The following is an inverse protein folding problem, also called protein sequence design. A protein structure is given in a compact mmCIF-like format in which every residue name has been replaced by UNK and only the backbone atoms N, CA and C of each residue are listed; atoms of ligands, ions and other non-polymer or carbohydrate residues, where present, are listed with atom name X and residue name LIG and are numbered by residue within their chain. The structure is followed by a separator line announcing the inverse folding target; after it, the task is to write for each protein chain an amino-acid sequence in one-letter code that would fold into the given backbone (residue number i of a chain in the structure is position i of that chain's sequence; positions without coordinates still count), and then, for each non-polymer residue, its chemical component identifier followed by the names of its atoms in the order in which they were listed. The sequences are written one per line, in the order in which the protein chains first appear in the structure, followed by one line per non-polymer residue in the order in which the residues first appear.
data_IF_547430865865
#
_entry.id   IF_547430865865
#
_cell.length_a   1.000
_cell.length_b   1.000
_cell.length_c   1.000
_cell.angle_alpha   90.00
_cell.angle_beta   90.00
_cell.angle_gamma   90.00
#
_symmetry.space_group_name_H-M   'P 1'
#
loop_
_entity.id
_entity.type
_entity.pdbx_description
1 polymer ?
#
# COMPACT_ATOMS: atom_id res chain seq x y z
N UNK A 1 -5.12 -25.84 -6.72
CA UNK A 1 -5.81 -26.19 -5.31
C UNK A 1 -4.43 -27.05 -4.51
N UNK A 2 -3.74 -26.39 -3.26
CA UNK A 2 -2.73 -27.19 -3.10
C UNK A 2 -3.20 -26.99 -1.30
N UNK A 3 -2.60 -28.29 -0.60
CA UNK A 3 -3.23 -28.10 0.66
C UNK A 3 -1.37 -28.67 1.50
N UNK A 4 -1.20 -27.42 2.12
CA UNK A 4 0.21 -27.54 3.04
C UNK A 4 -0.20 -28.41 4.27
N UNK A 5 0.11 -29.98 4.56
CA UNK A 5 -0.20 -30.16 5.67
C UNK A 5 1.69 -29.76 6.60
N UNK A 6 2.26 -29.29 5.97
CA UNK A 6 3.30 -29.12 6.42
C UNK A 6 3.97 -27.34 6.40
N UNK A 7 3.50 -27.21 7.89
CA UNK A 7 3.33 -25.46 7.85
C UNK A 7 4.87 -24.82 8.00
N UNK A 8 5.79 -25.71 8.54
CA UNK A 8 7.35 -24.94 8.83
C UNK A 8 7.52 -24.79 7.03
N UNK A 9 6.77 -25.28 5.82
CA UNK A 9 7.18 -24.60 4.95
C UNK A 9 6.50 -23.48 4.16
N UNK A 10 5.60 -23.15 4.82
CA UNK A 10 4.67 -21.94 4.44
C UNK A 10 5.62 -20.72 3.91
N UNK A 11 6.82 -20.71 4.51
CA UNK A 11 7.68 -19.41 3.78
C UNK A 11 7.56 -19.82 2.01
N UNK A 12 8.34 -21.00 2.12
CA UNK A 12 8.62 -21.51 0.95
C UNK A 12 7.54 -21.76 -0.22
N UNK A 13 6.32 -21.97 0.50
CA UNK A 13 5.01 -21.49 -0.52
C UNK A 13 4.86 -19.94 -1.06
N UNK A 14 4.51 -19.86 0.06
CA UNK A 14 4.44 -18.58 -0.45
C UNK A 14 4.90 -17.75 -1.12
N UNK A 15 6.41 -17.74 -1.38
CA UNK A 15 7.84 -17.00 -2.08
C UNK A 15 7.56 -18.00 -3.67
N UNK A 16 7.41 -19.43 -3.42
CA UNK A 16 7.06 -20.01 -5.08
C UNK A 16 6.21 -20.10 -5.45
N UNK A 17 5.03 -20.10 -5.39
CA UNK A 17 3.70 -20.15 -5.55
C UNK A 17 2.54 -18.44 -5.41
N UNK A 18 2.98 -17.75 -4.79
CA UNK A 18 2.54 -16.61 -4.52
C UNK A 18 0.80 -16.54 -4.61
N UNK A 19 0.44 -17.11 -3.24
CA UNK A 19 -1.17 -17.70 -2.99
C UNK A 19 -2.17 -16.45 -3.37
N UNK A 20 -3.36 -16.42 -4.27
CA UNK A 20 -3.91 -15.17 -4.48
C UNK A 20 -5.27 -15.09 -3.10
N UNK A 21 -5.51 -16.43 -2.51
CA UNK A 21 -6.50 -16.80 -1.76
C UNK A 21 -5.75 -18.01 -0.39
N UNK A 22 -5.31 -17.44 0.83
CA UNK A 22 -5.25 -18.69 1.84
C UNK A 22 -6.49 -18.98 2.90
N UNK A 23 -7.30 -20.46 2.96
CA UNK A 23 -7.64 -20.83 4.09
C UNK A 23 -7.29 -21.48 4.87
N UNK A 24 -7.19 -20.81 6.04
CA UNK A 24 -6.09 -21.29 7.32
C UNK A 24 -7.89 -21.54 8.06
N UNK A 25 -7.05 -23.39 8.75
CA UNK A 25 -7.83 -23.57 9.97
C UNK A 25 -7.30 -22.83 10.91
N UNK A 26 -8.40 -22.77 11.98
CA UNK A 26 -8.32 -22.24 13.32
C UNK A 26 -8.26 -23.11 14.26
N UNK A 27 -8.28 -24.36 13.78
CA UNK A 27 -8.49 -25.50 15.12
C UNK A 27 -7.00 -26.40 14.30
N UNK A 28 -6.21 -26.18 14.97
CA UNK A 28 -5.04 -27.65 14.81
C UNK A 28 -4.79 -28.17 15.93
N UNK A 29 -4.01 -29.15 15.42
CA UNK A 29 -4.39 -30.53 16.63
C UNK A 29 -3.08 -30.22 18.00
N UNK A 30 -2.17 -29.11 17.75
CA UNK A 30 -1.80 -28.86 18.79
C UNK A 30 -2.25 -27.81 19.88
N UNK A 31 -3.34 -27.42 19.44
CA UNK A 31 -3.84 -26.24 20.18
C UNK A 31 -5.77 -25.90 19.58
N UNK A 32 -6.30 -27.15 20.20
CA UNK A 32 -7.68 -27.04 19.35
C UNK A 32 -8.42 -26.25 20.65
N UNK A 33 -8.21 -25.05 21.51
CA UNK A 33 -8.77 -24.65 22.75
C UNK A 33 -8.30 -23.17 22.41
N UNK A 34 -7.05 -22.46 22.36
CA UNK A 34 -6.68 -21.49 22.23
C UNK A 34 -7.07 -20.87 20.94
N UNK A 35 -6.68 -21.35 19.48
CA UNK A 35 -6.90 -20.46 18.16
C UNK A 35 -5.46 -19.86 18.17
N UNK A 36 -3.79 -20.00 19.23
CA UNK A 36 -2.90 -18.75 19.11
C UNK A 36 -2.41 -19.51 17.63
N UNK A 37 -2.13 -20.75 16.90
CA UNK A 37 -1.70 -21.01 16.46
C UNK A 37 -2.09 -20.49 15.37
N UNK A 38 -3.01 -20.05 14.87
CA UNK A 38 -3.82 -19.41 13.22
C UNK A 38 -3.36 -18.10 13.53
N UNK A 39 -3.56 -17.57 14.69
CA UNK A 39 -3.37 -16.27 14.47
C UNK A 39 -1.86 -15.97 14.46
N UNK A 40 -1.02 -16.67 14.80
CA UNK A 40 0.40 -16.30 14.38
C UNK A 40 0.93 -16.81 13.22
N UNK A 41 0.14 -17.73 12.80
CA UNK A 41 0.35 -18.15 11.04
C UNK A 41 0.08 -16.67 10.14
N UNK A 42 -1.45 -16.61 11.13
CA UNK A 42 -2.04 -15.37 9.80
C UNK A 42 -0.91 -13.91 10.28
N UNK A 43 -0.20 -13.72 11.26
CA UNK A 43 0.34 -12.41 11.33
C UNK A 43 2.30 -12.87 10.59
N UNK A 44 2.49 -14.03 10.36
CA UNK A 44 3.33 -14.61 9.53
C UNK A 44 3.22 -14.21 8.29
N UNK A 45 2.03 -14.65 7.50
CA UNK A 45 1.29 -14.81 6.28
C UNK A 45 1.56 -13.22 5.82
N UNK A 46 1.37 -12.15 6.65
CA UNK A 46 0.32 -11.25 6.40
C UNK A 46 2.01 -10.39 6.16
N UNK A 47 3.10 -10.61 7.21
CA UNK A 47 4.36 -10.19 6.71
C UNK A 47 4.91 -10.51 5.40
N UNK A 48 4.69 -11.45 5.02
CA UNK A 48 5.10 -12.29 3.69
C UNK A 48 4.68 -11.23 2.64
N UNK A 49 3.30 -11.22 2.61
CA UNK A 49 2.42 -10.16 1.81
C UNK A 49 1.25 -9.98 2.25
N UNK A 50 1.40 -8.55 2.48
CA UNK A 50 0.23 -7.66 3.39
C UNK A 50 -1.13 -8.14 2.55
N UNK A 51 -0.73 -8.11 0.96
CA UNK A 51 -2.55 -7.97 0.01
C UNK A 51 -2.94 -9.73 0.29
N UNK A 52 -2.52 -10.31 0.42
CA UNK A 52 -2.64 -11.71 0.67
C UNK A 52 -4.34 -11.46 1.42
N UNK A 53 -5.18 -12.49 0.73
CA UNK A 53 -6.69 -12.88 0.87
C UNK A 53 -6.44 -13.97 1.81
N UNK A 54 -6.84 -13.64 3.47
CA UNK A 54 -6.54 -15.12 4.41
C UNK A 54 -7.99 -15.04 4.86
N UNK A 55 -8.44 -16.42 4.63
CA UNK A 55 -10.07 -16.95 5.14
C UNK A 55 -9.87 -17.53 6.36
N UNK A 56 -10.10 -17.83 7.23
CA UNK A 56 -10.29 -18.67 8.41
C UNK A 56 -11.45 -19.47 8.23
N UNK A 57 -10.95 -20.67 8.27
CA UNK A 57 -12.33 -22.07 8.78
C UNK A 57 -12.43 -21.93 10.03
N UNK A 58 -13.64 -21.85 10.77
CA UNK A 58 -13.88 -21.89 12.10
C UNK A 58 -14.95 -22.94 12.48
N UNK A 59 -14.79 -23.70 13.91
CA UNK A 59 -16.19 -24.59 14.03
C UNK A 59 -17.35 -23.33 14.33
N UNK A 60 -18.62 -23.86 14.07
CA UNK A 60 -19.91 -23.43 14.37
C UNK A 60 -20.13 -22.39 15.50
N UNK A 61 -19.29 -22.77 16.70
CA UNK A 61 -19.64 -22.11 18.17
C UNK A 61 -18.74 -21.07 18.02
N UNK A 62 -17.92 -20.35 17.21
CA UNK A 62 -16.50 -19.96 17.77
C UNK A 62 -16.67 -18.08 17.27
N UNK A 63 -17.50 -17.72 17.64
CA UNK A 63 -17.92 -16.62 16.80
C UNK A 63 -16.55 -15.34 17.09
N UNK A 64 -16.89 -15.41 18.56
CA UNK A 64 -15.83 -14.68 19.47
C UNK A 64 -14.26 -14.95 18.82
N UNK A 65 -13.49 -16.17 18.44
CA UNK A 65 -12.58 -16.19 17.57
C UNK A 65 -12.43 -15.44 16.05
N UNK A 66 -13.83 -15.42 15.45
CA UNK A 66 -13.74 -15.36 14.35
C UNK A 66 -13.69 -13.63 13.97
N UNK A 67 -14.50 -12.96 15.22
CA UNK A 67 -14.36 -11.48 15.42
C UNK A 67 -12.84 -11.21 16.03
N UNK A 68 -12.25 -11.50 16.53
CA UNK A 68 -10.58 -11.05 16.85
C UNK A 68 -9.80 -11.57 15.47
N UNK A 69 -10.05 -12.80 14.99
CA UNK A 69 -9.23 -12.80 13.05
C UNK A 69 -9.29 -11.85 12.54
N UNK A 70 -10.55 -11.37 12.20
CA UNK A 70 -11.13 -10.33 11.52
C UNK A 70 -10.22 -8.90 11.91
N UNK A 71 -10.46 -8.62 13.49
CA UNK A 71 -9.60 -7.63 14.04
C UNK A 71 -8.17 -7.88 13.97
N UNK A 72 -7.27 -9.11 13.74
CA UNK A 72 -5.89 -9.47 13.51
C UNK A 72 -5.59 -9.12 12.42
N UNK A 73 -6.19 -8.87 11.00
CA UNK A 73 -6.03 -8.70 9.62
C UNK A 73 -6.58 -9.66 8.57
N UNK A 74 -7.21 -10.85 9.00
CA UNK A 74 -8.14 -11.65 8.47
C UNK A 74 -9.20 -11.21 7.66
N UNK A 75 -9.14 -11.49 6.42
CA UNK A 75 -10.25 -10.85 5.86
C UNK A 75 -11.92 -11.32 5.69
N UNK A 76 -11.77 -12.90 5.89
CA UNK A 76 -12.78 -13.14 6.41
C UNK A 76 -13.22 -14.33 6.92
N UNK A 77 -13.93 -15.19 7.31
CA UNK A 77 -14.27 -16.61 7.80
C UNK A 77 -15.50 -17.57 7.35
N UNK A 78 -15.14 -18.59 7.28
CA UNK A 78 -15.75 -19.60 6.88
C UNK A 78 -16.28 -20.84 8.16
N UNK A 79 -17.07 -20.66 8.43
CA UNK A 79 -17.60 -21.44 9.37
C UNK A 79 -18.09 -23.49 8.49
N UNK A 80 -17.43 -24.14 9.97
CA UNK A 80 -17.67 -25.98 9.54
C UNK A 80 -18.85 -26.29 10.58
N UNK A 81 -19.82 -27.05 9.36
CA UNK A 81 -19.69 -27.61 7.96
C UNK A 81 -20.10 -26.36 7.47
N UNK A 82 -19.62 -26.13 6.05
CA UNK A 82 -19.68 -25.20 5.04
C UNK A 82 -20.98 -25.53 4.14
N UNK A 83 -21.86 -24.81 3.74
CA UNK A 83 -22.60 -24.84 2.79
C UNK A 83 -22.08 -24.60 1.18
N UNK A 84 -22.22 -25.28 0.41
CA UNK A 84 -21.23 -25.01 -1.31
C UNK A 84 -21.67 -23.83 -1.28
N UNK A 85 -22.45 -23.28 -1.68
CA UNK A 85 -23.07 -21.94 -2.27
C UNK A 85 -22.54 -20.70 -1.36
N UNK A 86 -22.32 -20.86 0.13
CA UNK A 86 -21.83 -19.69 0.61
C UNK A 86 -20.31 -19.47 0.55
N UNK A 87 -19.99 -21.28 0.69
CA UNK A 87 -18.62 -20.94 0.14
C UNK A 87 -17.54 -20.41 -0.96
N UNK A 88 -18.44 -20.51 -2.20
CA UNK A 88 -18.13 -19.99 -3.19
C UNK A 88 -18.59 -18.72 -3.40
N UNK A 89 -19.38 -18.20 -2.91
CA UNK A 89 -19.66 -16.72 -2.50
C UNK A 89 -18.36 -15.76 -2.03
N UNK A 90 -18.61 -16.24 -0.77
CA UNK A 90 -16.99 -16.07 -0.35
C UNK A 90 -15.87 -15.74 -1.08
N UNK A 91 -15.62 -17.01 -1.37
CA UNK A 91 -13.88 -16.81 -2.58
C UNK A 91 -14.48 -16.22 -3.66
N UNK A 92 -15.20 -16.22 -4.39
CA UNK A 92 -16.01 -14.99 -5.21
C UNK A 92 -15.15 -13.77 -4.64
N UNK A 93 -15.94 -13.05 -3.80
CA UNK A 93 -15.89 -11.69 -3.14
C UNK A 93 -14.34 -11.77 -2.49
N UNK A 94 -13.76 -12.71 -2.05
CA UNK A 94 -11.81 -12.84 -1.66
C UNK A 94 -11.23 -12.84 -2.87
N UNK A 95 -11.64 -13.09 -4.26
CA UNK A 95 -10.97 -13.06 -5.49
C UNK A 95 -11.45 -11.55 -5.82
N UNK A 96 -12.10 -10.71 -6.42
CA UNK A 96 -12.27 -9.41 -6.28
C UNK A 96 -11.89 -8.68 -5.20
N UNK A 97 -11.41 -9.08 -4.04
CA UNK A 97 -10.53 -8.12 -3.06
C UNK A 97 -9.44 -8.22 -3.26
N UNK A 98 -8.74 -9.43 -3.75
CA UNK A 98 -7.73 -9.88 -4.29
C UNK A 98 -6.83 -8.89 -5.52
N UNK A 99 -7.70 -9.01 -6.50
CA UNK A 99 -7.42 -8.41 -7.49
C UNK A 99 -7.73 -7.16 -7.47
N UNK A 100 -9.13 -6.50 -7.14
CA UNK A 100 -8.68 -4.80 -6.41
C UNK A 100 -7.54 -4.22 -6.03
N UNK A 101 -7.02 -5.03 -4.64
CA UNK A 101 -5.59 -4.86 -4.10
C UNK A 101 -4.44 -4.55 -5.00
N UNK A 102 -4.36 -5.67 -6.12
CA UNK A 102 -3.50 -5.72 -6.99
C UNK A 102 -3.37 -5.08 -8.28
N UNK A 103 -4.18 -4.54 -8.39
CA UNK A 103 -4.39 -3.56 -9.11
C UNK A 103 -3.72 -1.82 -8.72
N UNK A 104 -4.40 -2.06 -7.32
CA UNK A 104 -4.19 -0.42 -6.52
C UNK A 104 -2.65 -0.43 -6.64
N UNK A 105 -2.12 -1.50 -6.11
CA UNK A 105 -0.60 -1.91 -6.22
C UNK A 105 0.56 -1.39 -7.32
N UNK A 106 -0.02 -2.02 -8.80
CA UNK A 106 0.24 -1.66 -9.74
C UNK A 106 0.00 -0.55 -10.41
N UNK A 107 -0.99 0.39 -10.27
CA UNK A 107 -1.35 2.05 -10.28
C UNK A 107 -0.13 2.96 -9.03
N UNK A 108 -0.33 2.49 -8.22
CA UNK A 108 0.73 2.76 -7.51
C UNK A 108 2.46 3.04 -7.48
N UNK A 109 2.92 1.51 -8.23
CA UNK A 109 3.97 1.64 -8.90
C UNK A 109 4.30 1.80 -10.30
N UNK A 110 3.39 2.61 -10.35
CA UNK A 110 3.33 2.56 -12.00
C UNK A 110 2.83 4.35 -11.90
N UNK A 111 2.96 4.92 -10.76
CA UNK A 111 2.92 6.52 -10.28
C UNK A 111 4.33 6.63 -9.85
N UNK A 112 5.07 5.34 -9.18
CA UNK A 112 6.56 5.41 -8.84
C UNK A 112 7.27 5.65 -9.42
N UNK A 113 6.88 4.67 -11.22
CA UNK A 113 7.86 5.09 -12.16
C UNK A 113 7.87 6.24 -12.54
N UNK A 114 6.92 6.87 -12.73
CA UNK A 114 6.22 8.11 -13.58
C UNK A 114 6.67 9.42 -12.27
N UNK A 115 6.93 9.11 -11.34
CA UNK A 115 7.75 10.35 -10.59
C UNK A 115 9.01 10.06 -10.90
N UNK A 116 9.61 10.97 -11.64
CA UNK A 116 10.99 10.48 -12.07
C UNK A 116 11.92 9.93 -11.17
N UNK A 117 12.74 9.13 -11.26
CA UNK A 117 14.05 8.54 -10.33
C UNK A 117 14.85 9.66 -9.81
N UNK A 118 14.92 10.78 -9.94
CA UNK A 118 15.38 12.23 -9.80
C UNK A 118 14.96 12.61 -8.36
N UNK A 119 13.93 11.90 -7.46
CA UNK A 119 13.55 12.40 -6.55
C UNK A 119 13.56 11.09 -5.40
N UNK A 120 15.08 10.05 -5.72
CA UNK A 120 15.29 9.65 -4.13
C UNK A 120 17.10 10.24 -3.98
N UNK A 121 17.09 10.93 -3.25
CA UNK A 121 17.81 11.81 -2.93
C UNK A 121 18.41 13.09 -3.18
N UNK A 122 17.34 13.49 -3.53
CA UNK A 122 17.83 15.18 -3.72
C UNK A 122 17.67 16.10 -2.80
N UNK A 123 18.84 16.45 -2.61
CA UNK A 123 19.86 17.42 -1.58
C UNK A 123 19.93 18.64 -2.29
N UNK A 124 19.26 19.96 -1.86
CA UNK A 124 20.31 21.20 -2.43
C UNK A 124 21.21 21.60 -1.93
N UNK A 125 21.92 21.72 -2.29
CA UNK A 125 23.15 21.95 -1.50
C UNK A 125 23.86 23.50 -1.89
N UNK A 126 23.88 24.26 -0.95
CA UNK A 126 24.02 26.07 -1.03
C UNK A 126 24.14 26.76 0.33
N UNK A 127 25.67 26.95 -0.15
CA UNK A 127 26.24 27.62 1.45
C UNK A 127 25.92 29.64 1.25
N UNK A 128 26.13 29.77 -0.04
CA UNK A 128 25.82 31.46 -0.21
C UNK A 128 24.91 31.64 0.62
N UNK A 129 24.50 33.43 1.33
CA UNK A 129 23.30 33.34 1.44
C UNK A 129 22.26 33.88 1.21
N UNK A 130 22.47 34.18 -0.39
CA UNK A 130 20.80 33.90 -0.85
C UNK A 130 20.00 32.41 -0.81
N UNK A 131 21.28 31.49 -1.03
CA UNK A 131 20.59 29.98 -0.77
C UNK A 131 20.09 30.14 0.53
N UNK A 132 20.41 30.04 1.61
CA UNK A 132 20.29 29.98 2.92
C UNK A 132 18.71 30.56 3.40
N UNK A 133 18.37 32.09 2.60
CA UNK A 133 17.54 32.31 2.72
C UNK A 133 16.42 31.63 1.79
N UNK A 134 16.38 31.05 1.23
CA UNK A 134 15.71 30.51 -0.03
C UNK A 134 14.78 29.13 1.25
N UNK A 135 16.10 28.90 1.76
CA UNK A 135 15.96 27.39 2.48
C UNK A 135 15.03 27.82 4.18
N UNK A 136 15.40 28.77 4.49
CA UNK A 136 14.63 29.72 5.61
C UNK A 136 13.28 29.73 5.27
N UNK A 137 12.49 30.48 3.98
CA UNK A 137 11.74 30.22 3.34
C UNK A 137 11.11 28.89 2.63
N UNK A 138 11.59 27.96 2.98
CA UNK A 138 10.96 26.87 2.39
C UNK A 138 10.72 26.07 4.05
N UNK A 139 11.61 26.18 4.31
CA UNK A 139 11.06 25.44 5.87
C UNK A 139 9.56 26.29 7.22
N UNK A 140 9.43 27.51 6.60
CA UNK A 140 8.48 28.46 7.15
C UNK A 140 7.52 27.95 6.24
N UNK A 141 7.15 27.58 4.82
CA UNK A 141 6.17 27.23 4.18
C UNK A 141 5.83 25.45 3.83
N UNK A 142 6.57 24.76 4.61
CA UNK A 142 6.63 23.35 4.81
C UNK A 142 4.98 22.77 4.80
N UNK A 143 4.64 23.77 5.62
CA UNK A 143 3.36 23.34 6.83
C UNK A 143 1.94 24.12 5.96
N UNK A 144 2.03 24.69 4.74
CA UNK A 144 0.96 25.48 4.75
C UNK A 144 0.28 24.65 2.97
N UNK A 145 -0.78 25.13 3.07
CA UNK A 145 -1.65 24.75 2.00
C UNK A 145 -1.60 25.50 0.92
N UNK A 146 -0.86 27.11 0.93
CA UNK A 146 -1.02 27.83 -0.07
C UNK A 146 -0.65 27.41 -1.50
N UNK A 147 -1.10 28.14 -2.24
CA UNK A 147 -0.28 27.72 -3.69
C UNK A 147 1.19 28.97 -3.78
N UNK A 148 1.82 28.29 -3.75
CA UNK A 148 3.50 28.97 -4.39
C UNK A 148 3.67 29.43 -5.55
N UNK A 149 4.23 30.69 -5.81
CA UNK A 149 4.56 31.11 -7.22
C UNK A 149 6.06 31.42 -6.84
N UNK A 150 6.91 30.67 -7.61
CA UNK A 150 8.54 30.68 -7.87
C UNK A 150 9.04 31.24 -8.91
N UNK A 151 9.21 32.27 -8.90
CA UNK A 151 9.82 33.45 -9.45
C UNK A 151 11.40 33.03 -9.52
N UNK A 152 12.23 33.07 -10.98
CA UNK A 152 13.14 33.50 -11.62
C UNK A 152 13.51 33.08 -12.91
N UNK A 153 14.73 33.77 -13.54
CA UNK A 153 15.55 33.20 -15.01
C UNK A 153 15.31 31.80 -15.41
N UNK A 154 15.61 31.31 -16.50
CA UNK A 154 15.59 30.35 -17.06
C UNK A 154 17.13 29.40 -16.51
N UNK A 155 16.89 28.00 -15.72
CA UNK A 155 18.06 27.33 -15.34
C UNK A 155 18.28 28.03 -14.09
N UNK A 156 17.56 28.93 -13.21
CA UNK A 156 18.17 28.88 -11.56
C UNK A 156 17.88 28.26 -10.63
N UNK A 157 16.91 26.83 -11.19
CA UNK A 157 16.84 25.67 -10.40
C UNK A 157 15.30 25.77 -9.67
N UNK A 158 14.12 26.39 -10.13
CA UNK A 158 13.07 27.03 -10.01
C UNK A 158 12.48 25.22 -9.63
N UNK A 159 12.56 24.31 -10.29
CA UNK A 159 11.89 23.42 -10.33
C UNK A 159 12.62 22.64 -8.96
N UNK A 160 13.92 22.46 -8.60
CA UNK A 160 14.64 22.17 -7.40
C UNK A 160 13.88 22.61 -5.90
N UNK A 161 13.81 23.88 -6.34
CA UNK A 161 13.25 24.61 -4.88
C UNK A 161 11.32 24.21 -4.96
N UNK A 162 11.23 23.60 -5.97
CA UNK A 162 9.59 23.08 -5.83
C UNK A 162 9.72 21.60 -5.20
N UNK A 163 10.63 20.69 -5.80
CA UNK A 163 10.88 19.52 -4.85
C UNK A 163 10.82 19.77 -3.51
N UNK A 164 12.11 20.36 -3.10
CA UNK A 164 12.31 20.74 -1.23
C UNK A 164 11.09 20.71 -0.69
N UNK A 165 10.09 21.74 -1.33
CA UNK A 165 8.95 22.01 -0.74
C UNK A 165 7.87 21.20 -0.70
N UNK A 166 7.70 20.41 -1.89
CA UNK A 166 6.81 19.26 -1.87
C UNK A 166 7.78 18.00 -0.87
N UNK A 167 8.87 17.43 -0.74
CA UNK A 167 9.58 16.59 0.39
C UNK A 167 9.63 17.13 1.51
N UNK A 168 9.69 18.32 1.89
CA UNK A 168 9.24 18.64 3.22
C UNK A 168 7.72 19.16 3.89
N UNK A 169 6.75 18.79 2.54
CA UNK A 169 5.23 18.88 2.95
C UNK A 169 4.70 17.61 3.27
N UNK A 170 3.29 17.73 4.47
CA UNK A 170 2.99 16.88 4.77
C UNK A 170 2.07 16.08 3.34
N UNK A 171 2.58 16.41 2.08
CA UNK A 171 1.84 15.53 0.95
C UNK A 171 2.83 15.09 0.57
N UNK A 172 4.51 14.71 0.95
CA UNK A 172 5.44 14.11 0.48
C UNK A 172 5.05 12.78 0.03
N UNK A 173 3.83 11.96 0.95
CA UNK A 173 3.68 10.91 0.15
C UNK A 173 2.91 10.49 -1.07
N UNK A 174 2.38 11.99 -1.57
CA UNK A 174 1.46 12.00 -2.52
C UNK A 174 2.48 12.00 -3.63
N UNK A 175 1.51 12.20 -4.91
CA UNK A 175 2.42 12.26 -6.09
C UNK A 175 2.54 13.48 -6.80
N UNK A 176 3.90 13.66 -6.73
CA UNK A 176 4.69 15.05 -7.60
C UNK A 176 4.24 14.83 -9.31
N UNK A 177 3.42 16.11 -9.66
CA UNK A 177 3.41 15.85 -11.36
C UNK A 177 4.16 17.45 -11.47
N UNK A 178 5.66 17.63 -12.37
CA UNK A 178 5.77 18.34 -12.76
C UNK A 178 4.79 18.49 -14.18
N UNK A 179 4.21 19.69 -14.48
CA UNK A 179 3.81 20.24 -15.95
C UNK A 179 4.59 20.90 -16.45
N UNK A 180 4.96 20.87 -18.01
CA UNK A 180 5.68 22.27 -18.57
C UNK A 180 4.56 22.63 -19.23
N UNK A 181 4.20 23.86 -18.79
CA UNK A 181 2.86 24.55 -19.50
C UNK A 181 3.29 24.67 -21.24
N UNK A 182 4.06 24.97 -21.18
CA UNK A 182 4.88 25.43 -22.97
C UNK A 182 5.03 24.51 -23.76
N UNK A 183 4.80 22.66 -22.69
CA UNK A 183 4.57 22.10 -24.47
C UNK A 183 3.10 21.32 -24.18
N UNK A 184 2.45 22.21 -23.89
CA UNK A 184 0.76 21.88 -23.73
C UNK A 184 -0.28 22.40 -24.69
N UNK A 185 -0.50 21.83 -26.07
CA UNK A 185 -1.55 23.23 -26.98
C UNK A 185 -2.13 23.84 -26.38
N UNK A 186 -2.25 24.45 -26.87
CA UNK A 186 -3.54 25.78 -26.22
C UNK A 186 -4.64 25.23 -26.21
N UNK A 187 -5.41 24.29 -27.39
CA UNK A 187 -6.39 23.49 -27.30
C UNK A 187 -7.05 23.01 -25.76
N UNK A 188 -5.83 22.24 -25.00
CA UNK A 188 -5.97 21.58 -24.28
C UNK A 188 -6.47 22.15 -22.64
N UNK A 189 -6.31 23.80 -22.52
CA UNK A 189 -6.10 24.63 -21.65
C UNK A 189 -7.71 24.71 -21.22
N UNK A 190 -8.81 24.07 -21.47
CA UNK A 190 -10.18 24.53 -21.30
C UNK A 190 -10.69 23.71 -20.54
N UNK A 191 -9.75 22.38 -20.40
CA UNK A 191 -10.69 21.32 -19.16
C UNK A 191 -9.63 20.69 -17.82
N UNK A 192 -8.49 21.79 -17.46
CA UNK A 192 -8.08 22.05 -16.59
C UNK A 192 -8.68 22.72 -15.75
N UNK A 193 -9.59 22.51 -15.37
CA UNK A 193 -11.02 23.29 -13.97
C UNK A 193 -10.99 22.19 -12.64
#
# INVERSE_FOLDING_TARGET
EMCIRDRERIDHFMRTFIPDIILLDMNFKRDAISGQEGFYWLEKIKKIDPDVVVLFMTAYSDTDKAVRAIKAGATDFIPKPWEKEKLLATLSSALELRESRAEVRNLKKQVEILSSPEDAGFEIIGESEPMQAIFATVDKLKNTDANILILGENGTGKDLVARALYHQSPRSENLFVGIDVGSIPAVSYTHLR
#
